data_IF_569584139619
#
_entry.id   IF_569584139619
#
_cell.length_a   1.000
_cell.length_b   1.000
_cell.length_c   1.000
_cell.angle_alpha   90.00
_cell.angle_beta   90.00
_cell.angle_gamma   90.00
#
_symmetry.space_group_name_H-M   'P 1'
#
loop_
_entity.id
_entity.type
_entity.pdbx_description
1 polymer ?
#
# COMPACT_ATOMS: atom_id res chain seq x y z
N UNK A 1 -12.97 -13.70 17.69
CA UNK A 1 -11.66 -13.34 18.34
C UNK A 1 -10.99 -14.15 17.74
N UNK A 2 -10.81 -15.61 18.02
CA UNK A 2 -9.46 -16.46 17.56
C UNK A 2 -9.46 -16.36 16.31
N UNK A 3 -10.26 -16.19 14.82
CA UNK A 3 -9.98 -16.15 13.48
C UNK A 3 -8.82 -14.85 13.40
N UNK A 4 -8.79 -13.55 14.25
CA UNK A 4 -8.30 -12.66 13.75
C UNK A 4 -7.03 -12.28 14.20
N UNK A 5 -6.44 -13.38 15.53
CA UNK A 5 -5.22 -13.46 15.87
C UNK A 5 -4.18 -14.25 14.77
N UNK A 6 -4.96 -15.87 14.83
CA UNK A 6 -4.61 -16.89 13.32
C UNK A 6 -3.52 -15.70 11.98
N UNK A 7 -4.23 -15.39 11.94
CA UNK A 7 -4.84 -13.99 10.49
C UNK A 7 -3.13 -13.24 10.83
N UNK A 8 -3.26 -12.66 11.89
CA UNK A 8 -2.31 -11.68 12.50
C UNK A 8 -0.65 -12.79 12.37
N UNK A 9 -0.73 -13.97 13.02
CA UNK A 9 0.54 -14.19 13.03
C UNK A 9 1.08 -15.01 11.76
N UNK A 10 -0.12 -15.12 11.11
CA UNK A 10 0.12 -15.73 9.54
C UNK A 10 0.60 -14.09 8.38
N UNK A 11 0.23 -13.12 8.92
CA UNK A 11 1.16 -12.36 8.16
C UNK A 11 2.36 -11.83 8.54
N UNK A 12 2.28 -11.97 10.32
CA UNK A 12 4.07 -11.74 10.86
C UNK A 12 4.68 -13.00 9.87
N UNK A 13 4.74 -14.08 10.06
CA UNK A 13 5.48 -15.00 9.28
C UNK A 13 5.85 -14.64 8.12
N UNK A 14 4.59 -14.32 7.32
CA UNK A 14 4.98 -14.05 6.32
C UNK A 14 5.82 -12.71 5.63
N UNK A 15 5.54 -11.89 6.76
CA UNK A 15 6.34 -10.62 6.67
C UNK A 15 7.94 -10.84 7.24
N UNK A 16 7.82 -11.81 7.96
CA UNK A 16 8.91 -12.11 8.43
C UNK A 16 9.75 -11.04 9.85
N UNK A 17 8.26 -10.54 10.31
CA UNK A 17 8.42 -9.48 11.37
C UNK A 17 8.79 -10.58 12.72
N UNK A 18 9.16 -9.54 13.77
CA UNK A 18 9.57 -9.72 14.84
C UNK A 18 8.08 -9.93 15.63
N UNK A 19 7.75 -10.32 17.00
CA UNK A 19 6.38 -10.28 17.58
C UNK A 19 6.16 -8.93 17.98
N UNK A 20 6.87 -8.04 18.25
CA UNK A 20 7.05 -6.84 18.94
C UNK A 20 6.29 -6.13 17.54
N UNK A 21 6.89 -6.35 16.31
CA UNK A 21 6.27 -5.35 15.20
C UNK A 21 5.04 -5.70 14.57
N UNK A 22 4.18 -6.46 15.16
CA UNK A 22 2.84 -6.87 14.64
C UNK A 22 1.81 -5.59 16.12
N UNK A 23 2.05 -5.29 17.27
CA UNK A 23 1.94 -4.09 17.75
C UNK A 23 2.01 -2.69 17.76
N UNK A 24 2.62 -2.70 16.28
CA UNK A 24 2.84 -1.02 16.01
C UNK A 24 1.81 -1.18 14.62
N UNK A 25 0.95 -2.28 14.28
CA UNK A 25 0.27 -1.98 13.13
C UNK A 25 -1.13 -1.53 13.46
N UNK A 26 -1.74 -0.68 12.72
CA UNK A 26 -2.75 -0.47 12.69
C UNK A 26 -3.75 -1.11 11.74
N UNK A 27 -4.30 -2.40 12.53
CA UNK A 27 -5.31 -2.81 12.32
C UNK A 27 -6.53 -2.62 11.85
N UNK A 28 -7.20 -1.75 13.01
CA UNK A 28 -8.56 -1.29 12.73
C UNK A 28 -8.60 -0.19 11.50
N UNK A 29 -7.57 0.46 11.11
CA UNK A 29 -7.63 0.82 9.53
C UNK A 29 -7.48 -0.06 8.53
N UNK A 30 -6.46 -1.05 8.47
CA UNK A 30 -6.67 -2.11 8.01
C UNK A 30 -8.01 -3.04 7.27
N UNK A 31 -8.88 -3.51 8.44
CA UNK A 31 -9.87 -3.88 8.49
C UNK A 31 -11.07 -3.06 7.89
N UNK A 32 -10.84 -1.77 8.62
CA UNK A 32 -11.95 -1.12 7.95
C UNK A 32 -11.55 -0.49 6.44
N UNK A 33 -10.07 -0.40 5.98
CA UNK A 33 -10.39 -0.47 4.43
C UNK A 33 -10.96 -1.53 3.37
N UNK A 34 -10.69 -2.91 3.90
CA UNK A 34 -10.87 -3.65 3.31
C UNK A 34 -12.68 -3.97 3.42
N UNK A 35 -13.28 -3.49 4.60
CA UNK A 35 -14.94 -3.05 4.88
C UNK A 35 -15.16 -2.19 3.60
N UNK A 36 -14.68 -0.87 3.61
CA UNK A 36 -14.87 -0.13 2.76
C UNK A 36 -14.88 -0.33 0.52
N UNK A 37 -13.74 -1.44 0.93
CA UNK A 37 -13.78 -1.07 -0.55
C UNK A 37 -14.42 -2.57 -0.74
N UNK A 38 -14.77 -3.26 -0.31
CA UNK A 38 -15.99 -4.07 -0.52
C UNK A 38 -17.20 -3.65 -0.82
N UNK A 39 -17.73 -2.30 0.12
CA UNK A 39 -18.83 -1.77 -0.05
C UNK A 39 -19.01 -0.54 -1.00
N UNK A 40 -18.33 0.55 -1.35
CA UNK A 40 -18.26 1.58 -1.91
C UNK A 40 -17.53 1.53 -2.94
N UNK A 41 -16.05 0.68 -3.26
CA UNK A 41 -15.16 0.68 -4.13
C UNK A 41 -15.67 -0.44 -5.48
N UNK A 42 -14.81 0.08 -6.34
CA UNK A 42 -14.91 -0.75 -7.90
C UNK A 42 -14.10 -1.64 -7.71
N UNK A 43 -13.27 -1.77 -6.30
CA UNK A 43 -12.35 -2.79 -6.02
C UNK A 43 -12.63 -4.27 -5.81
N UNK A 44 -12.46 -5.23 -6.44
CA UNK A 44 -12.54 -7.04 -6.30
C UNK A 44 -12.27 -7.39 -5.40
N UNK A 45 -13.26 -7.99 -4.32
CA UNK A 45 -12.73 -8.70 -2.45
C UNK A 45 -11.47 -10.08 -2.93
N UNK A 46 -11.31 -10.13 -3.98
CA UNK A 46 -10.96 -11.58 -4.33
C UNK A 46 -9.04 -10.96 -4.98
N UNK A 47 -9.28 -9.19 -5.60
CA UNK A 47 -8.06 -8.72 -5.85
C UNK A 47 -7.52 -8.72 -4.98
N UNK A 48 -8.31 -7.44 -3.83
CA UNK A 48 -7.51 -6.85 -2.76
C UNK A 48 -7.21 -8.31 -1.27
N UNK A 49 -7.60 -9.52 -1.74
CA UNK A 49 -7.05 -11.03 -0.99
C UNK A 49 -6.05 -11.28 -1.54
N UNK A 50 -5.71 -11.00 -2.40
CA UNK A 50 -4.43 -11.34 -3.26
C UNK A 50 -3.68 -10.98 -3.39
N UNK A 51 -3.75 -9.13 -3.20
CA UNK A 51 -2.54 -8.65 -3.63
C UNK A 51 -1.68 -8.76 -1.93
N UNK A 52 -2.65 -8.28 -0.46
CA UNK A 52 -1.74 -8.38 0.55
C UNK A 52 -1.45 -9.30 1.14
N UNK A 53 -1.53 -10.52 0.52
CA UNK A 53 -1.18 -12.53 0.53
C UNK A 53 -0.23 -12.22 -0.24
N UNK A 54 0.41 -11.98 -1.26
CA UNK A 54 1.49 -12.02 -2.05
C UNK A 54 0.84 -13.16 -3.50
N UNK A 55 -0.05 -13.11 -3.74
CA UNK A 55 -0.58 -14.54 -4.64
C UNK A 55 -1.42 -14.01 -5.61
N UNK A 56 -1.43 -13.02 -6.01
CA UNK A 56 -1.82 -12.41 -7.09
C UNK A 56 -1.10 -13.15 -8.46
N UNK A 57 -2.11 -13.32 -9.62
CA UNK A 57 -1.61 -14.77 -10.57
C UNK A 57 -0.86 -14.00 -11.81
N UNK A 58 0.40 -13.43 -11.13
CA UNK A 58 1.74 -12.60 -11.67
C UNK A 58 1.90 -14.32 -12.65
N UNK A 59 3.15 -13.88 -13.59
CA UNK A 59 3.64 -14.88 -14.51
C UNK A 59 4.84 -15.74 -13.18
N UNK A 60 5.05 -15.48 -12.72
CA UNK A 60 6.19 -16.28 -11.59
C UNK A 60 4.69 -17.44 -10.45
N UNK A 61 3.82 -16.57 -10.55
CA UNK A 61 2.64 -17.84 -9.37
C UNK A 61 1.87 -18.48 -10.44
N UNK A 62 1.50 -18.17 -11.33
CA UNK A 62 0.65 -18.89 -12.55
C UNK A 62 2.21 -20.28 -12.88
N UNK A 63 3.13 -20.00 -12.79
CA UNK A 63 4.08 -20.54 -13.82
C UNK A 63 4.49 -22.20 -12.58
N UNK A 64 4.47 -21.48 -11.17
CA UNK A 64 4.41 -22.56 -10.18
C UNK A 64 3.46 -23.95 -10.45
N UNK A 65 2.28 -23.64 -10.51
CA UNK A 65 1.15 -24.43 -11.04
C UNK A 65 1.12 -24.91 -12.45
N UNK A 66 1.34 -24.71 -13.16
CA UNK A 66 1.65 -24.73 -15.01
C UNK A 66 2.95 -24.38 -15.43
N UNK A 67 4.05 -25.27 -15.19
CA UNK A 67 5.20 -25.18 -15.68
C UNK A 67 5.66 -24.19 -17.32
N UNK A 68 4.70 -24.47 -17.83
CA UNK A 68 4.76 -24.21 -19.32
C UNK A 68 4.40 -22.75 -19.76
N UNK A 69 3.54 -22.16 -18.50
CA UNK A 69 3.47 -20.65 -18.47
C UNK A 69 4.21 -20.06 -18.81
N UNK A 70 4.38 -18.79 -19.14
CA UNK A 70 5.18 -17.85 -19.70
C UNK A 70 5.51 -16.97 -18.42
N UNK A 71 6.49 -16.76 -17.09
CA UNK A 71 6.34 -16.27 -15.91
C UNK A 71 7.50 -14.67 -16.33
N UNK A 72 7.53 -14.37 -17.78
CA UNK A 72 7.88 -13.02 -17.97
C UNK A 72 6.68 -11.84 -17.78
N UNK A 73 7.13 -11.15 -17.65
CA UNK A 73 6.24 -9.68 -17.66
C UNK A 73 5.51 -9.27 -19.35
N UNK A 74 4.44 -9.03 -19.09
CA UNK A 74 3.50 -8.78 -20.54
C UNK A 74 4.07 -7.19 -21.16
N UNK A 75 5.05 -6.72 -20.44
CA UNK A 75 5.17 -5.54 -20.79
C UNK A 75 6.27 -4.60 -20.79
N UNK A 76 7.41 -5.49 -20.56
CA UNK A 76 9.00 -5.53 -20.72
C UNK A 76 9.80 -6.63 -20.62
N UNK A 77 10.91 -6.73 -21.08
CA UNK A 77 11.61 -7.89 -20.64
C UNK A 77 11.80 -8.68 -19.40
N UNK A 78 11.10 -8.64 -18.26
CA UNK A 78 12.13 -9.10 -17.68
C UNK A 78 11.26 -10.66 -17.10
N UNK A 79 12.61 -11.55 -17.02
CA UNK A 79 12.46 -12.89 -17.10
C UNK A 79 10.58 -13.63 -15.95
N UNK A 80 11.02 -12.84 -14.87
CA UNK A 80 10.25 -13.53 -13.98
C UNK A 80 9.27 -12.83 -13.69
N UNK A 81 7.66 -12.38 -13.83
CA UNK A 81 7.46 -11.09 -13.04
C UNK A 81 6.32 -11.91 -12.01
N UNK A 82 6.64 -10.76 -10.53
CA UNK A 82 6.37 -11.13 -9.71
C UNK A 82 5.35 -10.26 -9.02
N UNK A 83 4.82 -9.69 -7.79
CA UNK A 83 4.29 -8.52 -7.29
C UNK A 83 4.85 -7.72 -7.31
N UNK A 84 6.20 -6.95 -6.81
CA UNK A 84 7.02 -6.35 -6.65
C UNK A 84 7.12 -5.98 -8.21
N UNK A 85 7.75 -6.44 -9.04
CA UNK A 85 8.04 -6.44 -10.31
C UNK A 85 7.09 -5.27 -11.23
N UNK A 86 5.29 -5.91 -10.72
CA UNK A 86 4.07 -5.54 -10.90
C UNK A 86 3.79 -4.29 -11.20
N UNK A 87 5.25 -3.79 -9.93
CA UNK A 87 4.89 -1.91 -9.33
C UNK A 87 5.79 -1.43 -10.01
N UNK A 88 6.70 -1.99 -10.31
CA UNK A 88 8.69 -1.37 -10.73
C UNK A 88 8.77 -1.66 -12.20
N UNK A 89 7.88 -2.28 -12.77
CA UNK A 89 7.87 -2.32 -14.24
C UNK A 89 8.90 -0.99 -14.81
N UNK A 90 9.83 -1.09 -15.53
CA UNK A 90 9.89 -0.13 -16.24
C UNK A 90 9.52 0.52 -17.68
N UNK A 91 7.96 -0.46 -18.05
CA UNK A 91 7.01 0.20 -18.97
C UNK A 91 6.95 1.66 -18.07
N UNK A 92 6.68 2.82 -19.49
CA UNK A 92 6.03 3.96 -19.64
C UNK A 92 4.27 4.13 -18.78
N UNK A 93 3.81 3.28 -18.98
CA UNK A 93 2.57 3.41 -18.27
C UNK A 93 3.10 2.86 -16.94
N UNK A 94 4.11 2.57 -15.87
CA UNK A 94 3.91 2.97 -14.55
C UNK A 94 4.63 4.01 -14.17
N UNK A 95 5.59 4.76 -14.82
CA UNK A 95 5.87 6.03 -14.67
C UNK A 95 4.03 6.99 -14.94
N UNK A 96 3.26 6.62 -15.47
CA UNK A 96 2.29 7.60 -15.75
C UNK A 96 1.67 7.05 -14.48
N UNK A 97 1.20 6.08 -13.97
CA UNK A 97 -0.11 5.59 -13.04
C UNK A 97 0.83 5.97 -11.58
N UNK A 98 2.52 6.17 -11.21
CA UNK A 98 2.99 6.47 -10.44
C UNK A 98 2.55 7.92 -9.80
N UNK A 99 3.02 8.87 -11.45
CA UNK A 99 2.45 10.24 -11.43
C UNK A 99 0.86 10.61 -11.04
N UNK A 100 0.28 9.54 -11.25
CA UNK A 100 -1.43 10.09 -11.10
C UNK A 100 -1.48 9.37 -9.76
N UNK A 101 -0.97 8.55 -9.10
CA UNK A 101 -1.43 7.86 -7.59
C UNK A 101 -0.85 8.98 -6.57
N UNK A 102 0.22 9.70 -7.25
CA UNK A 102 1.13 10.66 -6.35
C UNK A 102 0.33 12.15 -6.26
N UNK A 103 -0.31 12.20 -7.33
CA UNK A 103 -1.56 13.41 -7.95
C UNK A 103 -2.80 13.63 -6.36
N UNK A 104 -2.90 12.01 -7.20
CA UNK A 104 -4.37 11.40 -5.94
C UNK A 104 -4.19 11.76 -4.45
N UNK A 105 -2.96 11.01 -4.25
CA UNK A 105 -2.40 11.16 -2.91
C UNK A 105 -2.34 12.63 -2.20
N UNK A 106 -1.51 13.81 -2.72
CA UNK A 106 -1.38 14.85 -2.38
C UNK A 106 -2.79 15.18 -2.56
N UNK A 107 -3.35 15.15 -3.08
CA UNK A 107 -4.97 15.86 -3.31
C UNK A 107 -5.27 15.18 -2.14
N UNK A 108 -5.88 14.11 -1.82
CA UNK A 108 -6.26 13.64 -0.37
C UNK A 108 -5.30 14.20 0.82
N UNK A 109 -4.11 14.40 1.04
CA UNK A 109 -3.45 15.08 1.62
C UNK A 109 -4.52 16.45 2.36
N UNK A 110 -4.15 17.12 1.09
CA UNK A 110 -4.36 18.71 1.22
C UNK A 110 -6.00 18.81 1.58
N UNK A 111 -6.94 17.57 1.15
CA UNK A 111 -8.47 17.65 1.56
C UNK A 111 -8.38 17.24 2.84
N UNK A 112 -7.90 16.82 3.31
CA UNK A 112 -7.72 16.14 4.46
C UNK A 112 -7.39 16.83 5.53
N UNK A 113 -6.34 18.01 5.24
CA UNK A 113 -5.23 19.27 5.93
C UNK A 113 -4.28 18.41 6.28
N UNK A 114 -3.56 17.25 6.28
CA UNK A 114 -2.30 16.62 6.26
C UNK A 114 -1.16 17.56 6.51
N UNK A 115 -0.58 17.69 7.37
CA UNK A 115 0.47 18.47 7.56
C UNK A 115 1.83 18.45 6.04
N UNK A 116 2.69 18.83 5.87
CA UNK A 116 3.61 19.29 4.12
C UNK A 116 4.20 17.68 4.84
N UNK A 117 4.83 17.85 6.53
CA UNK A 117 6.07 16.93 6.10
C UNK A 117 5.42 15.54 6.20
N UNK A 118 4.42 15.37 6.78
CA UNK A 118 3.36 14.01 6.85
C UNK A 118 3.34 13.64 5.44
N UNK A 119 2.87 14.39 4.67
CA UNK A 119 2.88 14.45 2.88
C UNK A 119 3.51 14.20 2.53
N UNK A 120 4.99 14.62 2.01
CA UNK A 120 6.04 14.16 1.71
C UNK A 120 6.71 12.85 2.08
N UNK A 121 6.94 12.53 3.72
CA UNK A 121 6.88 11.11 4.34
C UNK A 121 5.91 10.13 3.52
N UNK A 122 5.01 10.47 3.29
CA UNK A 122 3.55 9.73 2.66
C UNK A 122 4.84 9.38 0.83
N UNK A 123 4.52 10.47 0.50
CA UNK A 123 4.88 10.02 -0.79
C UNK A 123 6.46 9.68 -0.96
N UNK A 124 7.19 9.91 -0.64
CA UNK A 124 8.70 10.27 -0.25
C UNK A 124 8.89 8.40 -0.21
N UNK A 125 8.69 7.97 0.79
CA UNK A 125 8.68 6.49 1.22
C UNK A 125 7.73 5.66 0.21
N UNK A 126 6.69 5.59 -0.55
CA UNK A 126 6.55 5.06 -0.72
C UNK A 126 6.99 4.87 -3.00
N UNK A 127 7.65 6.33 -3.34
CA UNK A 127 8.16 6.39 -4.10
C UNK A 127 9.76 5.79 -3.67
N UNK A 128 10.42 6.04 -3.16
CA UNK A 128 11.75 5.32 -2.72
C UNK A 128 11.95 3.54 -2.70
N UNK A 129 10.41 3.31 -1.87
CA UNK A 129 10.25 1.77 -2.04
C UNK A 129 10.25 1.22 -3.53
N UNK A 130 9.37 2.12 -4.48
CA UNK A 130 9.07 1.69 -5.66
C UNK A 130 10.41 2.00 -6.48
N UNK A 131 11.14 2.58 -5.90
CA UNK A 131 12.47 3.09 -7.02
C UNK A 131 13.65 1.88 -6.31
N UNK A 132 13.33 1.06 -5.12
CA UNK A 132 14.65 0.67 -4.63
C UNK A 132 15.19 1.30 -4.34
N UNK A 133 15.39 2.80 -4.16
CA UNK A 133 16.13 3.70 -3.52
C UNK A 133 16.29 3.63 -1.65
N UNK A 134 17.69 3.84 -1.30
CA UNK A 134 17.47 4.12 0.20
C UNK A 134 16.78 4.93 0.64
N UNK A 135 15.54 4.75 1.83
CA UNK A 135 14.92 5.75 2.41
C UNK A 135 15.70 6.48 2.88
N UNK A 136 14.92 7.98 3.43
CA UNK A 136 15.90 8.81 3.93
C UNK A 136 15.90 8.78 5.44
N UNK A 137 16.96 9.23 5.44
CA UNK A 137 17.23 9.38 7.35
C UNK A 137 16.64 9.88 8.01
N UNK A 138 15.94 8.97 9.07
CA UNK A 138 15.20 9.49 10.29
C UNK A 138 15.33 10.88 11.12
N UNK A 139 16.69 10.96 11.08
CA UNK A 139 17.34 11.67 11.84
C UNK A 139 17.29 13.11 11.31
N UNK A 140 16.99 13.66 9.70
CA UNK A 140 16.76 15.03 9.67
C UNK A 140 15.18 15.39 9.75
N UNK A 141 14.56 14.41 10.30
CA UNK A 141 12.92 15.09 10.89
C UNK A 141 12.87 15.00 12.43
N UNK A 142 11.89 16.37 13.08
CA UNK A 142 11.40 16.15 14.51
C UNK A 142 10.95 14.85 14.56
N UNK A 143 11.86 14.37 16.37
CA UNK A 143 11.66 13.43 16.73
C UNK A 143 10.33 12.80 17.05
N UNK A 144 9.32 13.26 16.70
CA UNK A 144 7.93 12.45 16.79
C UNK A 144 7.75 11.93 15.28
N UNK A 145 8.30 12.19 14.28
CA UNK A 145 8.25 11.50 12.94
C UNK A 145 9.77 10.88 12.35
N UNK A 146 10.58 10.86 13.47
CA UNK A 146 11.97 10.25 13.43
C UNK A 146 11.12 8.28 13.94
N UNK A 147 10.35 8.54 15.36
CA UNK A 147 9.62 7.37 15.80
C UNK A 147 8.35 6.51 14.73
N UNK A 148 7.88 7.76 14.55
CA UNK A 148 6.84 7.08 12.98
C UNK A 148 7.60 6.28 11.52
N UNK A 149 8.90 7.22 11.48
CA UNK A 149 9.96 6.44 10.21
C UNK A 149 9.95 5.21 10.52
N UNK A 150 11.09 5.13 11.85
CA UNK A 150 11.64 3.56 12.34
C UNK A 150 10.63 2.38 12.52
N UNK A 151 9.12 3.16 12.89
CA UNK A 151 8.26 2.28 12.94
C UNK A 151 7.67 1.73 12.14
N UNK A 152 7.25 2.44 10.67
CA UNK A 152 7.63 2.07 9.56
C UNK A 152 8.56 1.07 8.57
N UNK A 153 9.83 1.43 8.73
CA UNK A 153 10.65 0.54 8.14
C UNK A 153 10.66 -1.02 8.91
N UNK A 154 10.08 -0.77 10.45
CA UNK A 154 10.27 -2.73 10.82
C UNK A 154 8.70 -3.00 10.57
N UNK A 155 8.06 -2.26 9.88
CA UNK A 155 6.44 -3.20 9.17
C UNK A 155 7.10 -3.18 7.99
N UNK A 156 7.63 -2.14 7.00
CA UNK A 156 7.96 -2.52 5.96
C UNK A 156 7.05 -1.39 4.46
N UNK A 157 8.01 -0.78 3.94
CA UNK A 157 6.80 -0.41 3.07
C UNK A 157 6.48 -0.87 1.92
N UNK A 158 6.56 -1.96 1.87
CA UNK A 158 5.57 -3.06 0.84
C UNK A 158 4.41 -2.99 1.80
N UNK A 159 4.95 -3.59 3.38
CA UNK A 159 3.61 -3.65 4.36
C UNK A 159 2.35 -2.19 4.10
N UNK A 160 3.01 -0.84 4.05
CA UNK A 160 2.28 0.03 3.51
C UNK A 160 1.78 0.00 2.32
N UNK A 161 2.10 -0.69 1.67
CA UNK A 161 1.65 -0.74 0.41
C UNK A 161 -0.08 -1.63 0.51
N UNK A 162 0.54 -2.63 1.27
CA UNK A 162 -0.67 -3.68 1.63
C UNK A 162 -1.62 -3.14 2.54
N UNK A 163 -1.80 -1.72 3.12
CA UNK A 163 -2.53 -1.08 4.04
C UNK A 163 -1.79 -1.61 5.23
N UNK A 164 -0.89 -1.81 5.79
CA UNK A 164 -0.07 -1.71 7.21
C UNK A 164 0.48 -1.21 7.22
N UNK A 165 0.17 -0.18 8.17
CA UNK A 165 0.80 1.34 8.55
C UNK A 165 0.53 1.14 10.51
N UNK A 166 1.63 1.77 10.34
CA UNK A 166 1.81 2.14 11.45
C UNK A 166 1.35 2.83 12.59
N UNK A 167 0.55 2.68 13.69
CA UNK A 167 -0.75 3.19 14.30
C UNK A 167 -0.15 5.02 14.30
N UNK A 168 1.25 5.21 14.49
CA UNK A 168 1.72 6.82 14.67
C UNK A 168 1.33 7.32 13.71
N UNK A 169 1.05 7.10 12.10
CA UNK A 169 0.75 8.13 11.15
C UNK A 169 -0.98 8.54 11.90
N UNK A 170 -2.19 7.82 12.15
CA UNK A 170 -2.91 8.41 12.77
C UNK A 170 -2.87 9.50 13.82
N UNK A 171 -2.01 8.61 14.83
CA UNK A 171 -1.66 9.43 16.16
C UNK A 171 -1.18 11.19 15.71
N UNK A 172 -0.02 10.98 15.32
CA UNK A 172 0.88 12.17 14.69
C UNK A 172 -0.55 12.99 13.73
N UNK A 173 -1.12 12.74 12.93
CA UNK A 173 -2.05 13.47 12.04
C UNK A 173 -3.30 13.97 12.86
N UNK A 174 -4.05 13.31 13.84
CA UNK A 174 -4.70 14.06 14.77
C UNK A 174 -4.23 15.21 15.74
N UNK A 175 -3.08 14.65 16.20
CA UNK A 175 -2.27 15.87 16.71
C UNK A 175 -1.58 16.84 16.28
N UNK A 176 -1.06 17.16 15.23
CA UNK A 176 -1.29 18.67 14.06
C UNK A 176 -2.47 18.71 14.26
N UNK A 177 -3.72 18.51 14.12
CA UNK A 177 -4.81 18.74 13.03
C UNK A 177 -5.17 19.51 14.70
N UNK A 178 -5.42 18.56 15.61
CA UNK A 178 -5.25 20.21 17.10
C UNK A 178 -4.14 20.53 17.25
N UNK A 179 -3.65 21.29 17.53
CA UNK A 179 -2.39 21.97 17.35
C UNK A 179 -2.80 23.36 16.59
N UNK A 180 -3.44 22.62 15.09
CA UNK A 180 -3.88 23.82 13.89
C UNK A 180 -5.34 24.12 14.24
N UNK A 181 -5.79 23.86 15.39
CA UNK A 181 -7.07 24.03 15.55
C UNK A 181 -7.84 23.54 14.62
N UNK A 182 -7.93 22.48 13.97
CA UNK A 182 -8.70 22.47 12.44
C UNK A 182 -9.50 21.51 12.77
N UNK A 183 -10.97 21.52 12.70
CA UNK A 183 -12.32 21.06 12.80
C UNK A 183 -11.54 19.24 12.45
N UNK A 184 -12.14 18.97 13.54
CA UNK A 184 -11.78 17.28 13.47
C UNK A 184 -13.33 16.48 12.75
N UNK A 185 -13.17 15.90 11.93
CA UNK A 185 -14.17 15.09 11.12
C UNK A 185 -13.84 13.26 11.06
N UNK A 186 -14.96 12.86 10.48
CA UNK A 186 -15.14 11.15 10.28
C UNK A 186 -13.87 10.78 8.90
N UNK A 187 -14.10 12.36 7.86
CA UNK A 187 -13.12 12.26 6.59
C UNK A 187 -11.56 12.37 7.48
N UNK A 188 -11.27 13.72 7.72
CA UNK A 188 -10.14 13.85 8.19
C UNK A 188 -9.62 13.26 8.73
N UNK A 189 -9.76 12.56 9.97
CA UNK A 189 -8.65 11.75 11.40
C UNK A 189 -9.04 10.29 11.06
N UNK A 190 -8.46 9.96 12.42
CA UNK A 190 -8.69 8.57 13.13
C UNK A 190 -8.77 7.51 11.97
N UNK A 191 -9.27 5.95 11.98
CA UNK A 191 -9.50 4.95 11.54
C UNK A 191 -9.99 5.33 9.94
N UNK A 192 -10.91 6.43 9.51
CA UNK A 192 -11.68 6.96 8.67
C UNK A 192 -10.59 7.27 7.54
N UNK A 193 -9.77 8.36 8.13
CA UNK A 193 -8.84 9.20 7.20
C UNK A 193 -7.72 8.04 6.94
N UNK A 194 -7.15 7.23 7.58
CA UNK A 194 -6.02 6.11 7.03
C UNK A 194 -6.94 5.18 6.48
N UNK A 195 -8.10 4.70 6.67
CA UNK A 195 -8.70 3.55 5.73
C UNK A 195 -9.07 3.94 4.30
N UNK A 196 -9.21 5.55 4.34
CA UNK A 196 -9.04 6.07 2.67
C UNK A 196 -8.12 6.18 2.10
N UNK A 197 -7.03 6.63 3.26
CA UNK A 197 -5.49 6.28 2.12
C UNK A 197 -5.47 5.09 1.59
N UNK A 198 -5.51 3.77 2.62
CA UNK A 198 -5.18 2.53 2.28
C UNK A 198 -6.22 2.55 1.08
N UNK A 199 -7.51 2.76 0.58
CA UNK A 199 -8.23 2.69 -0.55
C UNK A 199 -7.86 3.48 -1.81
N UNK A 200 -7.49 4.48 -1.47
CA UNK A 200 -6.88 5.25 -2.91
C UNK A 200 -5.58 4.43 -3.17
N UNK A 201 -4.57 4.25 -2.58
CA UNK A 201 -3.19 3.28 -2.88
C UNK A 201 -3.85 2.02 -3.49
N UNK A 202 -4.78 1.16 -2.98
CA UNK A 202 -5.51 0.00 -3.94
C UNK A 202 -6.31 0.05 -4.66
N UNK A 203 -6.82 1.47 -5.41
CA UNK A 203 -7.36 1.90 -6.37
C UNK A 203 -6.47 1.94 -7.37
N UNK A 204 -5.26 2.20 -6.89
CA UNK A 204 -4.37 2.25 -7.99
C UNK A 204 -3.45 1.35 -8.74
N UNK A 205 -3.12 1.03 -7.21
CA UNK A 205 -2.19 -1.22 -7.56
C UNK A 205 -3.75 -1.28 -8.81
N UNK A 206 -4.86 -1.73 -8.57
CA UNK A 206 -5.59 -2.52 -8.91
C UNK A 206 -5.58 -2.26 -10.53
N UNK A 207 -5.74 -0.23 -10.84
CA UNK A 207 -5.36 -0.29 -11.85
C UNK A 207 -4.14 -0.52 -13.16
N UNK A 208 -3.13 -0.88 -11.91
CA UNK A 208 -1.98 -1.33 -12.41
C UNK A 208 -2.15 -3.02 -13.11
N UNK A 209 -2.81 -4.00 -12.36
CA UNK A 209 -3.31 -5.07 -12.19
C UNK A 209 -4.27 -5.54 -13.53
N UNK A 210 -5.16 -4.37 -13.78
CA UNK A 210 -6.41 -4.49 -14.89
C UNK A 210 -5.39 -4.10 -15.87
N UNK A 211 -4.16 -3.65 -16.15
CA UNK A 211 -4.01 -2.96 -17.09
C UNK A 211 -2.65 -4.02 -17.49
N UNK A 212 -2.07 -4.16 -16.65
CA UNK A 212 -1.09 -5.83 -17.13
C UNK A 212 -2.01 -7.02 -17.46
N UNK A 213 -3.26 -7.18 -17.16
CA UNK A 213 -3.83 -8.44 -17.95
C UNK A 213 -4.65 -7.90 -19.01
N UNK A 214 -4.67 -6.58 -19.49
CA UNK A 214 -4.77 -6.42 -20.75
C UNK A 214 -3.79 -6.58 -21.69
N UNK A 215 -2.89 -6.26 -20.60
CA UNK A 215 -1.10 -6.43 -21.92
C UNK A 215 -1.32 -8.13 -22.30
N UNK A 216 -1.71 -9.00 -21.12
CA UNK A 216 -0.96 -10.39 -20.98
C UNK A 216 -2.22 -11.48 -21.97
N UNK A 217 -4.03 -11.00 -22.05
CA UNK A 217 -4.45 -11.78 -21.74
C UNK A 217 -5.35 -10.85 -23.32
N UNK A 218 -5.75 -9.84 -23.28
CA UNK A 218 -6.19 -8.83 -24.40
C UNK A 218 -7.01 -8.35 -23.73
N UNK A 219 -8.18 -7.48 -24.92
CA UNK A 219 -9.45 -7.38 -24.18
C UNK A 219 -10.68 -7.86 -23.47
N UNK A 220 -10.86 -9.16 -24.69
CA UNK A 220 -12.13 -10.01 -24.59
C UNK A 220 -11.37 -11.25 -22.86
N UNK A 221 -10.30 -11.23 -22.47
CA UNK A 221 -9.94 -11.99 -21.45
C UNK A 221 -9.19 -11.47 -19.84
N UNK A 222 -9.97 -9.93 -19.88
CA UNK A 222 -8.84 -9.60 -18.43
C UNK A 222 -9.94 -9.22 -17.53
N UNK A 223 -11.20 -9.68 -17.59
CA UNK A 223 -11.71 -10.03 -16.29
C UNK A 223 -11.86 -10.97 -15.59
#
# INVERSE_FOLDING_TARGET
>A
MVKSEALIQHVARSANWEESTTSLVDWESHQRAIKRANINSKLPEKFITKFIHNILPTGKIVNRYKPFYNPGCPSCDHQCEDQFHLLTCPNIERTKWKSRMNKDLIKFCQDTKVSEELQLLIINGISDHLQDTPLEDPQQYPASLQVLIQDQQLIGWDQFLKGRFSKLWVTIHQQQLRQRNIQITLFNSGVGWSSHLIAIIWSHIYSVWINRNLARHGKDQAE
#
